data_IF_138551300229
#
_entry.id   IF_138551300229
#
_cell.length_a   1.000
_cell.length_b   1.000
_cell.length_c   1.000
_cell.angle_alpha   90.00
_cell.angle_beta   90.00
_cell.angle_gamma   90.00
#
_symmetry.space_group_name_H-M   'P 1'
#
loop_
_entity.id
_entity.type
_entity.pdbx_description
1 polymer ?
#
# COMPACT_ATOMS: atom_id res chain seq x y z
N UNK A 1 -11.62 5.53 0.52
CA UNK A 1 -9.99 4.93 0.93
C UNK A 1 -10.33 3.71 0.08
N UNK A 2 -9.25 3.73 -1.09
CA UNK A 2 -9.41 2.66 -2.35
C UNK A 2 -8.05 1.69 -1.66
N UNK A 3 -8.17 0.39 -2.25
CA UNK A 3 -7.17 -0.62 -2.33
C UNK A 3 -5.74 -0.01 -3.17
N UNK A 4 -6.14 1.01 -3.90
CA UNK A 4 -5.04 1.08 -5.14
C UNK A 4 -4.28 2.56 -3.95
N UNK A 5 -5.10 3.34 -3.04
CA UNK A 5 -4.48 4.12 -2.36
C UNK A 5 -3.51 3.26 -1.15
N UNK A 6 -3.98 2.44 -0.68
CA UNK A 6 -3.52 2.01 -0.19
C UNK A 6 -2.07 1.37 -0.75
N UNK A 7 -2.00 0.84 -1.49
CA UNK A 7 -1.08 0.02 -2.34
C UNK A 7 0.08 1.40 -2.48
N UNK A 8 0.10 2.53 -2.69
CA UNK A 8 0.11 3.54 -3.25
C UNK A 8 1.00 3.91 -1.88
N UNK A 9 0.02 4.05 -0.69
CA UNK A 9 0.64 4.85 0.03
C UNK A 9 2.17 3.10 1.18
N UNK A 10 1.27 2.54 1.09
CA UNK A 10 2.51 1.03 1.50
C UNK A 10 3.86 0.94 0.80
N UNK A 11 3.63 1.52 -0.87
CA UNK A 11 4.83 1.78 -1.23
C UNK A 11 5.82 3.10 -1.36
N UNK A 12 5.38 3.92 -0.80
CA UNK A 12 6.03 5.19 -0.66
C UNK A 12 6.41 4.83 1.08
N UNK A 13 6.05 4.45 1.68
CA UNK A 13 6.38 4.12 3.41
C UNK A 13 7.68 3.29 2.70
N UNK A 14 7.37 2.46 2.26
CA UNK A 14 8.31 1.43 2.03
C UNK A 14 9.79 2.30 1.44
N UNK A 15 9.75 2.45 -0.08
CA UNK A 15 10.81 3.17 -0.26
C UNK A 15 11.38 4.56 0.15
N UNK A 16 10.41 5.28 0.90
CA UNK A 16 10.47 6.37 1.60
C UNK A 16 10.91 7.58 0.86
N UNK A 17 10.07 7.58 0.12
CA UNK A 17 10.19 8.68 -1.32
C UNK A 17 9.15 7.95 -2.40
N UNK A 18 8.59 9.04 -3.06
CA UNK A 18 7.25 9.14 -4.09
C UNK A 18 8.45 8.75 -5.05
N UNK A 19 9.43 9.08 -5.44
CA UNK A 19 10.41 8.67 -6.65
C UNK A 19 10.45 7.16 -6.60
N UNK A 20 10.96 6.25 -5.41
CA UNK A 20 11.30 4.85 -5.12
C UNK A 20 9.81 4.41 -5.12
N UNK A 21 8.60 4.31 -4.92
CA UNK A 21 7.32 3.98 -5.14
C UNK A 21 6.87 3.93 -6.74
N UNK A 22 7.19 4.92 -7.09
CA UNK A 22 6.87 5.11 -8.82
C UNK A 22 7.58 4.11 -9.43
N UNK A 23 9.31 3.93 -9.22
CA UNK A 23 9.86 2.64 -10.19
C UNK A 23 9.51 1.38 -9.62
N UNK A 24 9.41 0.97 -8.30
CA UNK A 24 8.59 -0.33 -7.43
C UNK A 24 7.15 -0.59 -8.38
N UNK A 25 6.56 0.23 -8.23
CA UNK A 25 5.18 0.20 -9.07
C UNK A 25 5.28 0.41 -10.80
N UNK A 26 5.86 0.76 -11.18
CA UNK A 26 6.65 0.98 -12.61
C UNK A 26 5.10 2.24 -13.23
N UNK A 27 4.75 3.27 -12.00
CA UNK A 27 4.16 4.60 -12.56
C UNK A 27 4.46 5.43 -12.26
N UNK A 28 4.27 6.36 -13.37
CA UNK A 28 4.69 7.53 -12.75
C UNK A 28 4.62 8.39 -11.67
N UNK A 29 5.14 9.49 -11.06
CA UNK A 29 5.13 10.10 -9.80
C UNK A 29 3.91 10.77 -9.39
N UNK A 30 3.26 10.98 -10.19
CA UNK A 30 2.01 12.73 -10.25
C UNK A 30 0.89 11.72 -9.77
N UNK A 31 0.48 10.52 -10.30
CA UNK A 31 -0.99 9.74 -9.57
C UNK A 31 -0.32 9.43 -8.13
N UNK A 32 0.67 9.13 -7.34
CA UNK A 32 0.94 8.77 -6.44
C UNK A 32 0.99 9.57 -5.48
N UNK A 33 1.79 10.99 -6.00
CA UNK A 33 1.27 11.70 -4.91
C UNK A 33 -0.41 12.56 -4.66
N UNK A 34 -0.77 12.40 -5.85
CA UNK A 34 -2.10 13.21 -6.08
C UNK A 34 -3.39 12.05 -5.40
N UNK A 35 -3.04 10.51 -5.19
CA UNK A 35 -3.45 9.64 -4.48
C UNK A 35 -3.45 9.93 -2.71
N UNK A 36 -1.92 9.70 -2.45
CA UNK A 36 -1.81 10.13 -0.91
C UNK A 36 -2.09 11.25 -0.74
N UNK A 37 -2.24 12.49 -1.34
CA UNK A 37 -2.96 14.24 -1.36
C UNK A 37 -4.30 13.42 -0.85
N UNK A 38 -4.93 12.78 -1.59
CA UNK A 38 -6.23 12.45 -1.17
C UNK A 38 -7.19 11.70 0.03
N UNK A 39 -5.51 10.18 -0.15
CA UNK A 39 -5.66 9.84 1.28
C UNK A 39 -5.84 10.43 2.44
N UNK A 40 -5.05 11.75 2.75
CA UNK A 40 -4.66 12.66 4.02
C UNK A 40 -5.67 13.41 3.70
N UNK A 41 -6.40 13.87 3.08
CA UNK A 41 -7.61 14.92 2.97
C UNK A 41 -8.91 13.78 3.22
N UNK A 42 -9.29 12.58 3.05
CA UNK A 42 -10.46 11.84 3.79
C UNK A 42 -9.99 11.50 4.91
N UNK A 43 -8.66 11.40 5.56
CA UNK A 43 -8.61 11.12 6.49
C UNK A 43 -8.75 11.98 7.52
N UNK A 44 -8.07 12.95 7.03
CA UNK A 44 -8.19 14.59 7.91
C UNK A 44 -6.61 14.62 8.46
N UNK A 45 -5.72 13.79 8.65
CA UNK A 45 -4.38 13.54 8.84
C UNK A 45 -3.38 13.48 8.09
N UNK A 46 -1.96 14.07 8.21
CA UNK A 46 -1.00 14.03 7.22
C UNK A 46 -0.65 12.37 7.99
N UNK A 47 -0.12 11.87 6.94
CA UNK A 47 0.58 10.22 7.41
C UNK A 47 1.95 10.52 6.91
N UNK A 48 2.51 11.57 6.11
CA UNK A 48 4.14 11.47 5.80
C UNK A 48 4.56 12.88 6.48
N UNK A 49 5.36 12.90 7.10
CA UNK A 49 6.45 14.49 6.81
C UNK A 49 7.58 13.87 6.01
N UNK A 50 7.86 15.34 5.79
CA UNK A 50 8.91 15.33 4.96
C UNK A 50 10.33 16.04 5.54
N UNK A 51 11.33 15.14 5.31
CA UNK A 51 12.76 15.62 5.55
C UNK A 51 13.83 15.61 4.93
N UNK A 52 15.07 16.49 5.21
CA UNK A 52 15.64 16.11 4.36
C UNK A 52 16.41 14.72 3.06
N UNK A 53 16.04 13.81 4.11
CA UNK A 53 16.30 12.75 2.93
C UNK A 53 14.95 11.96 2.76
N UNK A 54 13.92 13.03 2.40
CA UNK A 54 13.12 11.58 2.22
C UNK A 54 11.68 12.09 2.79
N UNK A 55 11.06 11.19 2.94
CA UNK A 55 9.64 10.70 3.64
C UNK A 55 9.46 10.24 4.46
N UNK A 56 8.85 10.55 5.72
CA UNK A 56 8.79 9.71 6.86
C UNK A 56 7.45 9.23 7.48
N UNK A 57 6.98 8.22 8.11
CA UNK A 57 5.87 7.94 8.79
C UNK A 57 5.47 9.15 9.72
N UNK A 58 4.44 9.60 9.82
CA UNK A 58 3.85 10.06 11.09
C UNK A 58 3.34 8.94 11.74
N UNK A 59 2.80 9.44 13.25
CA UNK A 59 1.90 8.69 14.12
C UNK A 59 0.94 7.96 13.31
N UNK A 60 0.06 9.01 12.73
CA UNK A 60 -1.06 8.39 12.31
C UNK A 60 -0.41 7.33 11.20
N UNK A 61 0.08 7.46 10.18
CA UNK A 61 0.84 6.75 9.22
C UNK A 61 1.16 5.45 9.84
N UNK A 62 2.33 6.00 10.53
CA UNK A 62 2.56 4.54 11.03
C UNK A 62 1.40 2.93 11.82
N UNK A 63 0.25 3.64 12.44
CA UNK A 63 -0.59 2.67 12.75
C UNK A 63 -1.32 2.81 11.34
N UNK A 64 -1.29 3.45 10.34
CA UNK A 64 -2.26 3.03 8.86
C UNK A 64 -1.74 2.33 8.13
N UNK A 65 -0.04 2.36 8.04
CA UNK A 65 0.86 1.10 7.53
C UNK A 65 0.60 -0.10 8.03
N UNK A 66 0.54 -0.39 9.39
CA UNK A 66 0.50 -1.78 9.89
C UNK A 66 -1.05 -2.56 9.81
N UNK A 67 -2.09 -1.61 10.04
CA UNK A 67 -3.08 -2.15 8.91
C UNK A 67 -3.13 -2.63 7.97
N UNK A 68 -2.37 -1.65 6.78
CA UNK A 68 -2.60 -2.15 5.70
C UNK A 68 -1.33 -3.58 5.09
N UNK A 69 -0.73 -3.30 5.76
CA UNK A 69 0.44 -4.53 5.98
C UNK A 69 -0.56 -6.05 6.12
N UNK A 70 -1.46 -5.92 7.34
CA UNK A 70 -2.38 -7.11 7.73
C UNK A 70 -3.21 -7.01 6.87
N UNK A 71 -3.98 -6.32 5.98
CA UNK A 71 -4.72 -6.41 5.21
C UNK A 71 -4.39 -6.93 3.78
N UNK A 72 -3.37 -6.50 3.28
CA UNK A 72 -2.81 -7.19 2.73
C UNK A 72 -1.84 -8.58 2.55
N UNK A 73 -1.49 -8.85 3.67
CA UNK A 73 -1.57 -10.37 3.92
C UNK A 73 -2.49 -11.31 4.04
N UNK A 74 -3.55 -10.77 4.68
CA UNK A 74 -4.83 -11.64 4.45
C UNK A 74 -5.43 -11.46 3.13
N UNK A 75 -5.60 -10.57 2.31
CA UNK A 75 -5.52 -10.95 1.40
C UNK A 75 -4.98 -12.08 0.41
N UNK A 76 -3.65 -11.78 0.15
CA UNK A 76 -2.73 -12.84 -0.15
C UNK A 76 -3.05 -14.29 0.32
N UNK A 77 -3.00 -14.33 1.66
CA UNK A 77 -3.46 -15.89 2.16
C UNK A 77 -4.68 -16.19 2.01
N UNK A 78 -5.88 -15.56 1.69
CA UNK A 78 -7.11 -15.63 1.10
C UNK A 78 -6.76 -16.65 -0.73
N UNK A 79 -6.01 -15.51 -1.38
CA UNK A 79 -5.73 -15.81 -2.90
C UNK A 79 -4.51 -17.57 -2.69
N UNK A 80 -3.85 -17.33 -1.67
CA UNK A 80 -3.60 -18.47 -1.73
C UNK A 80 -3.86 -19.76 -1.69
N UNK A 81 -4.56 -19.38 -0.74
CA UNK A 81 -6.42 -20.94 -0.32
C UNK A 81 -6.96 -20.99 -1.54
N UNK A 82 -6.96 -20.16 -2.14
CA UNK A 82 -8.11 -20.15 -3.88
C UNK A 82 -7.68 -21.05 -4.56
N UNK A 83 -6.05 -20.64 -4.85
CA UNK A 83 -5.29 -21.67 -5.51
C UNK A 83 -5.09 -23.11 -5.22
N UNK A 84 -5.16 -22.95 -4.09
CA UNK A 84 -4.74 -24.12 -3.47
C UNK A 84 -6.25 -24.94 -3.53
N UNK A 85 -7.45 -24.87 -3.36
CA UNK A 85 -8.46 -25.44 -3.44
C UNK A 85 -9.24 -25.44 -4.91
N UNK A 86 -8.63 -24.74 -5.56
CA UNK A 86 -8.63 -24.87 -7.22
C UNK A 86 -8.04 -26.11 -8.06
N UNK A 87 -6.79 -26.23 -7.35
CA UNK A 87 -5.73 -27.42 -7.72
C UNK A 87 -6.45 -28.50 -6.84
N UNK A 88 -6.61 -28.51 -5.80
CA UNK A 88 -7.11 -29.71 -5.41
C UNK A 88 -8.62 -30.05 -6.09
N UNK A 89 -9.67 -29.22 -6.23
CA UNK A 89 -10.90 -29.62 -7.27
C UNK A 89 -10.45 -30.23 -8.68
N UNK A 90 -9.42 -29.68 -9.05
CA UNK A 90 -9.05 -30.03 -10.69
C UNK A 90 -8.32 -31.48 -10.77
N UNK A 91 -7.51 -31.31 -9.34
CA UNK A 91 -6.87 -32.70 -9.31
C UNK A 91 -7.80 -34.26 -9.15
N UNK A 92 -8.79 -33.65 -8.21
CA UNK A 92 -9.89 -34.28 -7.96
C UNK A 92 -10.95 -35.34 -9.21
N UNK A 93 -11.17 -34.84 -9.83
CA UNK A 93 -11.76 -35.24 -11.05
C UNK A 93 -10.93 -35.71 -12.17
#
# INVERSE_FOLDING_TARGET
>A
MTIRQLEYFCAVAEGRSISAAARALHVAQPPISRQIAQLEAELGVQLFARESRGMKLTEAGQALYRQSRSLFLNLRRQQDFHDFAGEALFLGQ
#
